data_IF_315888233274
#
_entry.id   IF_315888233274
#
_cell.length_a   1.000
_cell.length_b   1.000
_cell.length_c   1.000
_cell.angle_alpha   90.00
_cell.angle_beta   90.00
_cell.angle_gamma   90.00
#
_symmetry.space_group_name_H-M   'P 1'
#
loop_
_entity.id
_entity.type
_entity.pdbx_description
1 polymer ?
#
# COMPACT_ATOMS: atom_id res chain seq x y z
N UNK A 1 -23.52 8.39 14.77
CA UNK A 1 -22.48 8.20 13.82
C UNK A 1 -20.61 8.60 13.79
N UNK A 2 -20.32 7.46 13.77
CA UNK A 2 -18.90 7.43 14.37
C UNK A 2 -18.13 7.50 12.86
N UNK A 3 -16.91 9.00 12.28
CA UNK A 3 -16.84 9.00 11.12
C UNK A 3 -15.30 8.01 10.62
N UNK A 4 -15.57 6.99 9.98
CA UNK A 4 -14.48 7.05 8.77
C UNK A 4 -13.70 7.74 8.73
N UNK A 5 -12.14 7.65 9.07
CA UNK A 5 -11.27 8.40 8.67
C UNK A 5 -9.77 7.48 8.06
N UNK A 6 -8.89 7.96 7.07
CA UNK A 6 -8.16 7.20 6.52
C UNK A 6 -6.74 7.50 7.19
N UNK A 7 -6.01 6.31 7.29
CA UNK A 7 -5.09 6.20 8.23
C UNK A 7 -3.73 7.35 7.53
N UNK A 8 -3.09 8.04 8.17
CA UNK A 8 -2.10 8.64 7.63
C UNK A 8 -0.92 7.93 7.18
N UNK A 9 -0.48 6.79 7.30
CA UNK A 9 0.26 6.03 6.51
C UNK A 9 -0.08 5.12 5.68
N UNK A 10 -1.01 4.10 5.89
CA UNK A 10 -1.35 3.02 4.88
C UNK A 10 -2.23 3.51 4.22
N UNK A 11 -3.37 4.59 4.59
CA UNK A 11 -4.72 4.82 3.33
C UNK A 11 -6.02 3.95 3.85
N UNK A 12 -5.69 2.99 4.95
CA UNK A 12 -7.08 1.98 5.32
C UNK A 12 -7.99 2.82 5.92
N UNK A 13 -8.93 2.76 5.68
CA UNK A 13 -10.03 3.22 6.37
C UNK A 13 -10.13 2.65 7.65
N UNK A 14 -10.64 3.69 8.96
CA UNK A 14 -10.81 3.24 10.21
C UNK A 14 -11.41 4.14 11.10
N UNK A 15 -12.33 3.58 12.51
CA UNK A 15 -13.11 4.30 12.94
C UNK A 15 -12.12 4.86 14.54
N UNK A 16 -12.13 5.72 14.42
CA UNK A 16 -11.22 6.17 15.60
C UNK A 16 -12.01 6.02 16.95
N UNK A 17 -11.01 5.04 18.44
CA UNK A 17 -11.97 4.79 18.77
C UNK A 17 -12.64 6.15 19.75
N UNK A 18 -13.33 6.07 20.43
CA UNK A 18 -14.27 7.61 21.12
C UNK A 18 -13.15 7.73 22.55
N UNK A 19 -12.43 8.54 22.74
CA UNK A 19 -11.70 9.03 24.38
C UNK A 19 -11.15 10.33 24.63
N UNK A 20 -10.56 10.76 25.49
CA UNK A 20 -10.41 11.65 25.61
C UNK A 20 -8.65 11.95 25.03
N UNK A 21 -8.27 13.05 24.87
CA UNK A 21 -7.40 13.03 24.00
C UNK A 21 -7.41 13.32 22.46
N UNK A 22 -6.38 13.66 21.70
CA UNK A 22 -6.14 13.58 20.04
C UNK A 22 -6.94 12.68 19.25
N UNK A 23 -7.85 12.84 18.11
CA UNK A 23 -8.19 11.46 17.57
C UNK A 23 -6.98 10.72 16.72
N UNK A 24 -7.22 9.76 16.46
CA UNK A 24 -6.20 8.70 15.87
C UNK A 24 -6.05 8.92 14.57
N UNK A 25 -4.93 9.07 14.01
CA UNK A 25 -3.95 9.28 12.72
C UNK A 25 -4.15 8.19 12.00
N UNK A 26 -3.71 7.34 12.39
CA UNK A 26 -3.57 6.25 12.20
C UNK A 26 -4.12 4.77 12.61
N UNK A 27 -4.08 3.78 11.99
CA UNK A 27 -5.59 2.47 12.00
C UNK A 27 -4.78 1.31 13.24
N UNK A 28 -3.35 1.78 12.88
CA UNK A 28 -2.11 0.82 13.84
C UNK A 28 -1.10 1.40 14.93
N UNK A 29 -0.67 1.30 15.57
CA UNK A 29 0.79 1.54 16.19
C UNK A 29 1.84 1.36 15.08
N UNK A 30 1.66 -0.01 14.12
CA UNK A 30 3.15 0.11 13.25
C UNK A 30 3.26 1.17 12.21
N UNK A 31 1.71 1.64 11.97
CA UNK A 31 1.60 2.69 11.32
C UNK A 31 2.21 3.62 11.36
N UNK A 32 2.01 4.34 12.69
CA UNK A 32 2.57 5.33 13.14
C UNK A 32 3.72 5.47 13.49
N UNK A 33 4.58 4.12 13.81
CA UNK A 33 5.81 4.00 14.02
C UNK A 33 6.87 4.06 12.31
N UNK A 34 6.06 3.76 11.72
CA UNK A 34 6.86 3.47 9.76
C UNK A 34 6.46 5.58 9.42
N UNK A 35 5.85 5.66 9.94
CA UNK A 35 5.31 7.27 9.13
C UNK A 35 6.53 8.70 9.95
N UNK A 36 6.64 8.00 11.36
CA UNK A 36 7.78 8.78 12.11
C UNK A 36 8.79 8.10 11.59
N UNK A 37 9.51 7.17 11.25
CA UNK A 37 10.74 6.63 11.20
C UNK A 37 10.94 7.20 9.50
N UNK A 38 10.17 6.88 8.48
CA UNK A 38 10.04 7.99 7.61
C UNK A 38 10.10 9.71 7.47
N UNK A 39 9.64 10.15 7.77
CA UNK A 39 9.83 11.66 8.32
C UNK A 39 11.24 11.93 8.91
N UNK A 40 11.61 10.93 9.84
CA UNK A 40 13.22 11.35 10.40
C UNK A 40 14.05 10.95 9.48
N UNK A 41 13.98 9.88 8.66
CA UNK A 41 15.09 9.81 7.52
C UNK A 41 14.96 11.01 6.34
N UNK A 42 13.77 11.25 5.98
CA UNK A 42 13.63 12.46 5.08
C UNK A 42 14.07 13.70 5.74
N UNK A 43 14.01 14.11 6.90
CA UNK A 43 15.01 15.45 7.95
C UNK A 43 16.10 15.35 7.46
N UNK A 44 16.60 14.30 8.44
CA UNK A 44 18.31 13.59 7.91
C UNK A 44 18.54 14.34 6.78
N UNK A 45 18.10 14.14 5.55
CA UNK A 45 18.58 14.50 4.18
C UNK A 45 18.12 15.61 3.59
N UNK A 46 17.24 16.57 4.58
CA UNK A 46 17.21 18.03 4.07
C UNK A 46 15.71 18.30 3.55
N UNK A 47 14.57 17.00 3.42
CA UNK A 47 13.48 16.90 2.79
C UNK A 47 12.16 17.36 3.47
N UNK A 48 11.64 17.51 2.96
CA UNK A 48 10.17 18.36 3.91
C UNK A 48 9.41 17.42 4.24
N UNK A 49 8.24 17.75 5.44
CA UNK A 49 7.45 16.43 5.62
C UNK A 49 6.26 15.79 5.10
N UNK A 50 6.38 16.53 3.67
CA UNK A 50 5.46 15.42 2.72
C UNK A 50 5.95 14.80 1.50
N UNK A 51 7.74 14.71 1.47
CA UNK A 51 8.54 14.07 0.96
C UNK A 51 9.16 12.90 1.67
N UNK A 52 9.36 12.14 0.93
CA UNK A 52 9.78 10.76 1.30
C UNK A 52 10.43 9.85 0.18
N UNK A 53 11.42 9.43 1.01
CA UNK A 53 12.54 8.69 0.16
C UNK A 53 12.52 6.93 0.02
N UNK A 54 12.34 6.79 -1.24
CA UNK A 54 12.17 5.48 -1.64
C UNK A 54 13.37 5.23 -2.54
N UNK A 55 13.63 3.71 -2.72
CA UNK A 55 14.45 2.88 -3.20
C UNK A 55 13.94 3.21 -5.07
N UNK A 56 14.74 2.85 -5.77
CA UNK A 56 13.91 3.18 -7.51
C UNK A 56 13.69 1.32 -7.34
N UNK A 57 14.25 0.88 -7.07
CA UNK A 57 13.98 -0.93 -7.08
C UNK A 57 12.50 -1.15 -6.36
N UNK A 58 12.38 -0.30 -5.33
CA UNK A 58 11.09 -0.61 -4.14
C UNK A 58 9.82 0.24 -5.49
N UNK A 59 10.03 1.61 -6.01
CA UNK A 59 9.02 2.06 -6.55
C UNK A 59 8.49 1.35 -8.16
N UNK A 60 9.86 0.60 -8.91
CA UNK A 60 9.66 -0.49 -10.04
C UNK A 60 9.24 -1.82 -9.58
N UNK A 61 8.98 -1.99 -8.64
CA UNK A 61 8.31 -3.10 -7.90
C UNK A 61 6.96 -3.02 -7.69
N UNK A 62 6.28 -1.85 -7.28
CA UNK A 62 5.13 -0.93 -6.91
C UNK A 62 4.30 -0.74 -8.50
N UNK A 63 5.01 -0.19 -9.10
CA UNK A 63 4.58 -0.45 -10.76
C UNK A 63 4.54 -0.90 -11.64
N UNK A 64 5.62 -2.32 -11.41
CA UNK A 64 5.06 -3.24 -11.96
C UNK A 64 4.03 -4.27 -11.61
N UNK A 65 3.67 -4.01 -10.50
CA UNK A 65 2.66 -4.71 -9.75
C UNK A 65 1.44 -4.22 -10.07
N UNK A 66 1.49 -2.75 -10.04
CA UNK A 66 0.08 -2.28 -10.40
C UNK A 66 -0.26 -2.34 -11.77
N UNK A 67 0.61 -2.55 -12.72
CA UNK A 67 0.65 -2.34 -14.33
C UNK A 67 -0.05 -4.10 -14.62
N UNK A 68 0.21 -5.08 -13.61
CA UNK A 68 -0.40 -6.30 -13.71
C UNK A 68 -1.54 -5.86 -13.12
N UNK A 69 -1.97 -5.92 -12.28
CA UNK A 69 -3.29 -5.02 -11.60
C UNK A 69 -3.87 -4.51 -12.59
N UNK A 70 -3.77 -3.65 -13.48
CA UNK A 70 -4.52 -2.69 -14.06
C UNK A 70 -4.81 -3.55 -15.47
N UNK A 71 -4.04 -4.55 -16.09
CA UNK A 71 -4.37 -5.43 -16.84
C UNK A 71 -5.55 -6.18 -16.52
N UNK A 72 -4.92 -6.99 -15.37
CA UNK A 72 -6.59 -8.18 -15.07
C UNK A 72 -7.93 -6.92 -14.36
N UNK A 73 -7.76 -5.58 -14.14
CA UNK A 73 -8.91 -5.22 -13.61
C UNK A 73 -9.74 -4.83 -15.16
N UNK A 74 -9.02 -4.52 -16.59
CA UNK A 74 -9.31 -4.70 -17.91
C UNK A 74 -9.70 -5.52 -18.37
N UNK A 75 -9.33 -6.71 -18.36
CA UNK A 75 -9.51 -7.94 -18.69
C UNK A 75 -11.09 -8.54 -18.09
N UNK A 76 -11.11 -8.66 -16.82
CA UNK A 76 -12.59 -9.29 -15.50
C UNK A 76 -13.47 -8.02 -16.29
N UNK A 77 -13.57 -6.77 -16.50
CA UNK A 77 -14.41 -5.74 -17.16
C UNK A 77 -14.40 -6.21 -18.68
N UNK A 78 -13.69 -6.48 -19.59
CA UNK A 78 -14.41 -7.31 -20.63
C UNK A 78 -15.18 -8.14 -20.38
N UNK A 79 -14.50 -9.21 -20.17
CA UNK A 79 -14.94 -10.80 -20.29
C UNK A 79 -16.55 -10.81 -19.35
N UNK A 80 -16.51 -9.70 -18.18
CA UNK A 80 -17.88 -9.93 -17.61
C UNK A 80 -18.87 -8.93 -18.09
N UNK A 81 -18.66 -7.77 -19.21
CA UNK A 81 -19.61 -6.78 -19.62
C UNK A 81 -20.28 -7.68 -20.59
N UNK A 82 -20.28 -8.63 -21.29
CA UNK A 82 -21.06 -9.65 -21.77
C UNK A 82 -21.81 -10.69 -21.34
N UNK A 83 -22.71 -11.79 -21.60
CA UNK A 83 -23.22 -12.97 -21.13
C UNK A 83 -22.09 -14.04 -20.18
N UNK A 84 -22.30 -14.21 -19.01
CA UNK A 84 -20.99 -14.75 -18.25
C UNK A 84 -21.95 -15.42 -17.10
N UNK A 85 -21.18 -16.81 -16.78
CA UNK A 85 -21.62 -17.25 -15.88
C UNK A 85 -21.05 -17.79 -14.65
N UNK A 86 -21.18 -18.42 -13.56
CA UNK A 86 -20.39 -18.86 -12.53
C UNK A 86 -19.19 -19.03 -12.27
N UNK A 87 -18.72 -19.52 -13.68
CA UNK A 87 -17.49 -20.32 -14.30
C UNK A 87 -16.74 -19.12 -14.35
N UNK A 88 -17.11 -18.10 -15.29
CA UNK A 88 -16.57 -16.97 -15.95
C UNK A 88 -16.46 -16.00 -14.80
N UNK A 89 -17.07 -15.91 -13.32
CA UNK A 89 -17.02 -15.17 -12.66
C UNK A 89 -15.54 -15.68 -11.58
N UNK A 90 -15.90 -16.60 -11.19
CA UNK A 90 -15.12 -17.86 -10.45
C UNK A 90 -13.15 -17.40 -11.20
N UNK A 91 -13.57 -17.53 -12.37
CA UNK A 91 -11.90 -17.47 -13.12
C UNK A 91 -12.23 -15.86 -13.41
N UNK A 92 -12.81 -14.91 -13.21
CA UNK A 92 -12.30 -13.31 -13.14
C UNK A 92 -11.49 -13.32 -12.03
N UNK A 93 -12.29 -13.93 -10.90
CA UNK A 93 -11.61 -13.50 -9.61
C UNK A 93 -10.86 -14.09 -9.21
N UNK A 94 -10.30 -15.59 -9.45
CA UNK A 94 -8.93 -15.82 -9.48
C UNK A 94 -7.88 -14.91 -10.19
N UNK A 95 -8.05 -14.36 -11.27
CA UNK A 95 -7.19 -13.65 -11.62
C UNK A 95 -7.21 -12.40 -11.21
N UNK A 96 -7.75 -12.09 -10.78
CA UNK A 96 -7.79 -10.25 -10.18
C UNK A 96 -6.93 -10.79 -8.54
N UNK A 97 -7.25 -11.63 -8.19
CA UNK A 97 -6.64 -12.46 -6.78
C UNK A 97 -5.12 -12.13 -7.18
N UNK A 98 -4.96 -13.38 -8.02
CA UNK A 98 -3.03 -13.42 -8.20
C UNK A 98 -2.44 -12.42 -8.83
N UNK A 99 -2.92 -11.31 -9.19
CA UNK A 99 -3.22 -10.03 -9.67
C UNK A 99 -2.47 -9.03 -8.64
N UNK A 100 -3.98 -8.97 -7.67
CA UNK A 100 -3.44 -8.28 -6.43
C UNK A 100 -2.31 -8.51 -5.44
N UNK A 101 -1.98 -10.33 -5.49
CA UNK A 101 -0.87 -10.63 -4.03
C UNK A 101 -0.01 -9.90 -4.19
N UNK A 102 0.90 -9.57 -4.74
CA UNK A 102 2.11 -8.80 -4.81
C UNK A 102 1.51 -7.03 -3.85
N UNK A 103 0.84 -7.19 -4.84
CA UNK A 103 0.19 -5.63 -3.68
C UNK A 103 0.20 -5.20 -1.98
N UNK A 104 -0.71 -7.16 -2.04
CA UNK A 104 -0.95 -7.31 -0.53
C UNK A 104 -0.05 -7.65 0.13
N UNK A 105 0.76 -8.75 -0.66
CA UNK A 105 2.44 -8.51 0.16
C UNK A 105 2.93 -7.46 0.55
N UNK A 106 3.26 -6.75 -0.38
CA UNK A 106 3.97 -5.58 -0.33
C UNK A 106 3.33 -4.34 0.90
N UNK A 107 2.22 -5.02 0.69
CA UNK A 107 1.05 -4.36 2.41
C UNK A 107 1.53 -4.83 3.59
N UNK A 108 1.51 -6.04 3.78
CA UNK A 108 2.03 -6.98 4.85
C UNK A 108 3.10 -6.50 5.74
N UNK A 109 4.15 -6.44 4.28
CA UNK A 109 5.83 -6.62 4.60
C UNK A 109 5.84 -4.69 5.26
N UNK A 110 5.29 -3.65 5.30
CA UNK A 110 5.14 -2.41 5.56
C UNK A 110 5.02 -1.55 4.31
N UNK A 111 4.46 -1.85 3.81
CA UNK A 111 4.26 -1.08 2.24
C UNK A 111 6.16 -0.68 1.48
N UNK A 112 5.80 0.19 0.66
CA UNK A 112 7.44 0.81 -0.43
C UNK A 112 8.47 1.03 0.65
N UNK A 113 8.16 1.98 1.98
CA UNK A 113 9.51 1.99 2.52
C UNK A 113 9.99 1.12 3.76
N UNK A 114 9.41 0.27 3.63
CA UNK A 114 9.61 -1.15 4.70
C UNK A 114 10.94 -1.78 4.03
N UNK A 115 11.06 -1.72 2.73
CA UNK A 115 12.09 -2.51 1.91
C UNK A 115 13.21 -2.08 2.49
N UNK A 116 13.96 -1.13 3.19
CA UNK A 116 14.91 -0.24 3.46
C UNK A 116 15.49 -1.51 4.32
N UNK A 117 15.16 -2.02 4.93
CA UNK A 117 15.59 -2.76 6.35
C UNK A 117 16.68 -3.85 5.62
N UNK A 118 16.52 -4.03 3.91
CA UNK A 118 17.98 -5.34 3.31
C UNK A 118 18.53 -4.48 2.97
N UNK A 119 18.32 -3.56 2.93
CA UNK A 119 18.86 -2.73 2.69
C UNK A 119 20.54 -1.77 3.50
N UNK A 120 20.79 -2.67 4.31
CA UNK A 120 21.97 -2.84 5.22
C UNK A 120 22.89 -2.78 3.68
N UNK A 121 22.91 -3.54 2.93
CA UNK A 121 23.41 -3.45 0.97
C UNK A 121 23.23 -2.07 0.38
N UNK A 122 22.82 -1.00 1.05
CA UNK A 122 23.71 0.42 0.20
C UNK A 122 24.78 0.47 1.26
N UNK A 123 25.36 -0.53 0.86
CA UNK A 123 26.38 -0.37 0.00
C UNK A 123 26.82 0.74 -1.29
N UNK A 124 27.00 2.16 -0.82
CA UNK A 124 27.27 2.72 -1.84
C UNK A 124 28.64 2.68 -2.00
N UNK A 125 28.63 2.40 -3.35
CA UNK A 125 29.86 2.91 -3.98
C UNK A 125 29.60 4.17 -3.78
#
# INVERSE_FOLDING_TARGET
>A
MREEVRCAWCGRPFVPSPGPGRPRRYCRRSCRQRDFEARRRAAEHGLADHELIVTRAALSRLDDAAYVLACAVEDVDRDLAGEHDEVDVARALAWLLDAARPLAELSRRGGLLAGGDGAGAVTSL
#
